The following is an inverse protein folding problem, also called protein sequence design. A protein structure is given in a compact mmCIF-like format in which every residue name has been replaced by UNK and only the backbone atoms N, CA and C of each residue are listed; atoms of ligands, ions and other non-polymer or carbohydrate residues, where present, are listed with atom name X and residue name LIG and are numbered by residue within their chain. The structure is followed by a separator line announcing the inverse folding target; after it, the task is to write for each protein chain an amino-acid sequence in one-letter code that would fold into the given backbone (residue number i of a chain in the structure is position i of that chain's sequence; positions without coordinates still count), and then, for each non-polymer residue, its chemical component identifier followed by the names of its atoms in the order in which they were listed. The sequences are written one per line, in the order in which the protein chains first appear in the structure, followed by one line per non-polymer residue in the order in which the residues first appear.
data_IF_536031970673
#
_entry.id   IF_536031970673
#
_cell.length_a   1.000
_cell.length_b   1.000
_cell.length_c   1.000
_cell.angle_alpha   90.00
_cell.angle_beta   90.00
_cell.angle_gamma   90.00
#
_symmetry.space_group_name_H-M   'P 1'
#
loop_
_entity.id
_entity.type
_entity.pdbx_description
1 polymer ?
#
# COMPACT_ATOMS: atom_id res chain seq x y z
N UNK A 1 19.60 -15.99 -12.36
CA UNK A 1 18.73 -16.58 -11.71
C UNK A 1 17.84 -16.71 -12.69
N UNK A 2 16.55 -17.97 -12.79
CA UNK A 2 15.43 -17.84 -13.16
C UNK A 2 14.60 -16.89 -12.10
N UNK A 3 13.36 -16.89 -13.04
CA UNK A 3 12.42 -15.15 -12.10
C UNK A 3 11.50 -16.26 -11.27
N UNK A 4 11.15 -17.38 -11.76
CA UNK A 4 10.37 -18.06 -10.29
C UNK A 4 11.63 -18.59 -9.36
N UNK A 5 12.85 -18.05 -9.08
CA UNK A 5 13.59 -18.89 -7.85
C UNK A 5 13.48 -17.40 -6.91
N UNK A 6 13.69 -15.97 -7.81
CA UNK A 6 13.80 -14.81 -7.12
C UNK A 6 12.72 -14.95 -6.62
N UNK A 7 11.68 -15.00 -6.85
CA UNK A 7 10.40 -14.48 -6.57
C UNK A 7 9.95 -15.75 -5.26
N UNK A 8 10.65 -16.65 -5.43
CA UNK A 8 10.68 -17.57 -3.85
C UNK A 8 11.30 -17.23 -3.20
N UNK A 9 12.44 -16.35 -3.23
CA UNK A 9 13.51 -16.06 -2.17
C UNK A 9 12.85 -15.08 -1.29
N UNK A 10 12.35 -13.99 -2.56
CA UNK A 10 11.76 -12.74 -1.92
C UNK A 10 10.45 -12.88 -0.92
N UNK A 11 9.45 -13.96 -1.32
CA UNK A 11 8.42 -14.13 -0.44
C UNK A 11 9.22 -15.23 0.82
N UNK A 12 10.01 -15.56 0.94
CA UNK A 12 10.54 -16.44 1.91
C UNK A 12 11.33 -15.42 2.93
N UNK A 13 11.55 -14.85 2.45
CA UNK A 13 12.71 -13.60 3.08
C UNK A 13 11.69 -12.50 3.99
N UNK A 14 10.60 -12.13 3.40
CA UNK A 14 9.33 -11.35 3.45
C UNK A 14 8.67 -11.83 4.97
N UNK A 15 8.74 -13.43 4.87
CA UNK A 15 8.07 -13.94 5.77
C UNK A 15 8.93 -14.53 7.41
N UNK A 16 10.01 -14.25 7.01
CA UNK A 16 11.12 -14.06 8.17
C UNK A 16 10.68 -13.29 9.21
N UNK A 17 11.21 -13.64 10.72
CA UNK A 17 11.34 -12.42 11.31
C UNK A 17 12.39 -11.47 11.43
N UNK A 18 12.32 -10.15 11.38
CA UNK A 18 12.76 -9.37 11.58
C UNK A 18 14.32 -9.22 11.76
N UNK A 19 14.45 -10.03 12.71
CA UNK A 19 15.91 -10.19 13.29
C UNK A 19 16.92 -11.15 12.15
N UNK A 20 15.71 -12.00 12.25
CA UNK A 20 16.35 -13.10 10.93
C UNK A 20 16.56 -12.09 9.79
N UNK A 21 15.60 -11.72 9.09
CA UNK A 21 16.42 -10.84 7.85
C UNK A 21 17.17 -9.79 8.13
N UNK A 22 17.31 -9.04 9.61
CA UNK A 22 18.42 -8.64 9.46
C UNK A 22 19.93 -9.18 9.28
N UNK A 23 20.17 -10.57 9.92
CA UNK A 23 21.13 -11.18 9.74
C UNK A 23 21.49 -11.53 8.35
N UNK A 24 20.25 -11.89 7.40
CA UNK A 24 20.51 -11.82 6.25
C UNK A 24 21.22 -11.02 5.25
N UNK A 25 20.42 -9.77 5.86
CA UNK A 25 21.35 -8.41 4.97
C UNK A 25 22.87 -8.05 5.40
N UNK A 26 22.90 -8.05 6.60
CA UNK A 26 24.48 -8.36 6.91
C UNK A 26 24.88 -9.51 6.29
N UNK A 27 25.00 -10.37 5.92
CA UNK A 27 25.75 -11.36 5.62
C UNK A 27 25.54 -11.09 3.72
N UNK A 28 24.70 -10.49 2.95
CA UNK A 28 24.40 -10.22 2.28
C UNK A 28 25.76 -9.14 1.41
N UNK A 29 25.32 -8.01 2.61
CA UNK A 29 26.48 -6.91 1.94
C UNK A 29 27.94 -7.30 2.44
N UNK A 30 28.20 -8.25 3.39
CA UNK A 30 29.36 -9.05 3.37
C UNK A 30 30.08 -9.68 2.13
N UNK A 31 29.16 -10.33 1.37
CA UNK A 31 29.70 -11.22 0.19
C UNK A 31 29.18 -10.20 -1.02
N UNK A 32 29.09 -8.96 -0.63
CA UNK A 32 29.21 -7.80 -1.57
C UNK A 32 28.09 -8.14 -2.74
N UNK A 33 27.14 -8.81 -2.74
CA UNK A 33 25.36 -9.05 -3.51
C UNK A 33 24.39 -8.05 -3.03
N UNK A 34 23.68 -7.43 -3.90
CA UNK A 34 22.85 -6.51 -3.65
C UNK A 34 21.21 -7.18 -3.21
N UNK A 35 20.93 -6.79 -2.93
CA UNK A 35 19.37 -7.46 -2.37
C UNK A 35 18.67 -6.32 -2.88
N UNK A 36 18.56 -5.59 -3.89
CA UNK A 36 18.32 -4.43 -4.64
C UNK A 36 17.34 -5.03 -5.95
N UNK A 37 17.77 -6.04 -6.01
CA UNK A 37 17.68 -6.88 -7.31
C UNK A 37 16.49 -7.87 -7.18
N UNK A 38 16.24 -8.05 -5.97
CA UNK A 38 15.13 -8.98 -5.58
C UNK A 38 14.04 -8.95 -5.85
N UNK A 39 13.11 -9.44 -6.93
CA UNK A 39 11.58 -8.56 -6.80
C UNK A 39 11.25 -8.53 -5.90
N UNK A 40 9.99 -7.53 -5.70
CA UNK A 40 9.17 -6.90 -4.48
C UNK A 40 8.38 -8.80 -4.87
N UNK A 41 8.34 -9.18 -3.44
CA UNK A 41 7.35 -10.44 -2.88
C UNK A 41 6.18 -9.99 -2.83
N UNK A 42 5.38 -10.29 -3.62
CA UNK A 42 3.58 -10.47 -4.08
C UNK A 42 3.35 -11.56 -2.35
N UNK A 43 3.16 -10.64 -1.26
CA UNK A 43 2.51 -11.58 0.05
C UNK A 43 1.39 -11.47 0.10
N UNK A 44 0.37 -10.56 -1.11
CA UNK A 44 -1.00 -9.83 -0.61
C UNK A 44 -1.84 -10.93 -0.67
N UNK A 45 -2.00 -12.08 -0.86
CA UNK A 45 -3.55 -13.16 -1.06
C UNK A 45 -3.24 -13.80 0.34
N UNK A 46 -2.44 -13.90 1.13
CA UNK A 46 -2.65 -14.87 2.01
C UNK A 46 -2.43 -13.86 3.64
N UNK A 47 -1.96 -12.92 4.18
CA UNK A 47 -1.80 -12.05 5.17
C UNK A 47 -3.76 -11.87 5.55
N UNK A 48 -3.93 -11.85 7.08
CA UNK A 48 -5.22 -11.59 7.03
C UNK A 48 -5.38 -10.26 7.45
N UNK A 49 -4.25 -9.46 7.68
CA UNK A 49 -3.74 -8.63 8.39
C UNK A 49 -2.56 -7.68 8.04
N UNK A 50 -3.04 -7.20 6.60
CA UNK A 50 -1.84 -6.10 5.88
C UNK A 50 -1.28 -4.78 7.25
N UNK A 51 0.23 -4.78 7.37
CA UNK A 51 0.15 -3.90 8.33
C UNK A 51 0.48 -2.37 7.11
N UNK A 52 0.20 -1.36 8.08
CA UNK A 52 1.06 -0.43 7.66
C UNK A 52 1.98 -0.09 7.41
N UNK A 53 2.55 0.61 6.13
CA UNK A 53 3.86 1.27 6.19
C UNK A 53 4.32 2.05 7.01
N UNK A 54 5.72 2.07 7.45
CA UNK A 54 6.11 3.30 8.43
C UNK A 54 5.56 4.85 7.54
N UNK A 55 5.25 5.20 6.68
CA UNK A 55 4.56 6.62 5.95
C UNK A 55 3.45 6.33 6.60
N UNK A 56 2.29 5.31 6.53
CA UNK A 56 1.14 5.37 6.76
C UNK A 56 0.95 5.24 8.31
N UNK A 57 2.00 4.83 9.51
CA UNK A 57 1.71 5.00 10.76
C UNK A 57 1.92 6.14 10.99
N UNK A 58 3.09 6.69 10.88
CA UNK A 58 3.48 8.23 10.83
C UNK A 58 2.02 9.10 10.11
N UNK A 59 1.60 9.00 9.85
CA UNK A 59 0.48 9.67 9.12
C UNK A 59 -0.58 9.57 9.96
N UNK A 60 -1.19 8.22 10.40
CA UNK A 60 -2.26 8.25 11.28
C UNK A 60 -1.74 8.43 12.37
N UNK A 61 -0.60 8.56 13.25
CA UNK A 61 -0.38 8.98 14.23
C UNK A 61 -0.35 10.61 14.50
N UNK A 62 -0.14 11.34 13.68
CA UNK A 62 -0.03 12.42 12.81
C UNK A 62 -1.97 13.14 13.02
N UNK A 63 -2.90 12.26 12.42
CA UNK A 63 -4.16 12.50 12.43
C UNK A 63 -4.49 12.33 13.57
N UNK A 64 -4.51 11.34 13.89
CA UNK A 64 -4.72 10.77 15.78
C UNK A 64 -4.79 12.29 16.63
N UNK A 65 -3.95 13.05 16.92
CA UNK A 65 -3.12 14.01 17.29
C UNK A 65 -3.62 15.44 16.91
N UNK A 66 -4.43 15.27 15.60
CA UNK A 66 -5.28 16.49 14.47
C UNK A 66 -5.88 16.16 14.03
N UNK A 67 -7.10 15.22 14.68
CA UNK A 67 -8.26 14.54 13.55
C UNK A 67 -8.66 15.84 12.57
N UNK A 68 -8.56 17.04 13.10
CA UNK A 68 -9.57 18.11 12.11
C UNK A 68 -8.37 19.16 11.38
N UNK A 69 -6.79 18.60 11.23
CA UNK A 69 -6.27 19.25 10.39
C UNK A 69 -6.27 18.65 8.96
N UNK A 70 -5.89 19.59 8.13
CA UNK A 70 -6.71 19.32 6.64
C UNK A 70 -4.86 19.49 5.88
N UNK A 71 -3.82 19.47 6.46
CA UNK A 71 -2.37 19.95 6.03
C UNK A 71 -1.98 18.31 5.23
N UNK A 72 -2.95 17.24 5.02
CA UNK A 72 -2.58 16.00 4.50
C UNK A 72 -3.89 16.44 3.21
N UNK A 73 -4.26 16.80 2.94
CA UNK A 73 -5.24 17.03 2.11
C UNK A 73 -4.60 17.19 0.90
N UNK A 74 -4.71 16.75 -0.36
CA UNK A 74 -4.40 16.61 -1.58
C UNK A 74 -5.40 17.43 -2.29
N UNK A 75 -5.93 18.72 -2.47
CA UNK A 75 -7.28 19.13 -3.14
C UNK A 75 -6.37 19.91 -4.69
N UNK A 76 -7.18 19.23 -5.45
CA UNK A 76 -7.01 19.84 -7.04
C UNK A 76 -8.59 19.67 -7.38
N UNK A 77 -8.07 21.16 -8.50
CA UNK A 77 -9.18 21.02 -9.09
C UNK A 77 -9.29 21.60 -10.71
N UNK A 78 -10.00 20.43 -11.71
CA UNK A 78 -9.77 20.64 -12.89
C UNK A 78 -10.90 21.69 -13.57
N UNK A 79 -10.30 22.45 -14.89
CA UNK A 79 -11.43 23.12 -15.84
C UNK A 79 -11.21 21.98 -17.07
N UNK A 80 -12.60 21.77 -17.40
CA UNK A 80 -12.68 20.77 -18.23
C UNK A 80 -13.55 21.89 -19.32
N UNK A 81 -13.45 21.94 -20.77
CA UNK A 81 -13.62 23.06 -21.91
C UNK A 81 -14.33 22.03 -22.74
N UNK A 82 -16.06 22.26 -23.02
CA UNK A 82 -16.70 21.34 -23.90
C UNK A 82 -17.90 20.89 -23.45
N UNK A 83 -18.54 19.63 -24.26
CA UNK A 83 -19.34 19.03 -23.96
C UNK A 83 -18.90 17.39 -22.77
N UNK A 84 -19.16 17.53 -21.55
CA UNK A 84 -19.16 17.07 -20.75
C UNK A 84 -20.31 15.86 -20.71
N UNK A 85 -19.83 14.64 -20.43
CA UNK A 85 -20.88 13.39 -20.26
C UNK A 85 -20.68 12.96 -18.60
N UNK A 86 -21.52 13.21 -17.65
CA UNK A 86 -21.47 13.23 -16.42
C UNK A 86 -21.13 11.56 -16.12
N UNK A 87 -22.34 10.86 -16.52
CA UNK A 87 -22.66 9.68 -16.42
C UNK A 87 -20.88 8.80 -16.93
N UNK A 88 -20.24 9.18 -18.01
CA UNK A 88 -19.33 8.54 -18.38
C UNK A 88 -18.01 9.16 -17.68
N UNK A 89 -18.08 10.30 -16.93
CA UNK A 89 -17.39 10.76 -15.76
C UNK A 89 -16.89 9.60 -14.59
N UNK A 90 -18.49 9.42 -14.16
CA UNK A 90 -18.49 8.66 -13.03
C UNK A 90 -18.05 7.37 -13.33
N UNK A 91 -18.62 6.60 -14.35
CA UNK A 91 -17.98 5.29 -14.77
C UNK A 91 -17.07 5.38 -14.78
N UNK A 92 -15.90 6.65 -15.19
CA UNK A 92 -14.65 6.29 -15.56
C UNK A 92 -13.87 6.64 -14.02
N UNK A 93 -14.28 7.39 -12.62
CA UNK A 93 -13.57 7.61 -11.35
C UNK A 93 -14.49 6.64 -10.44
N UNK A 94 -15.15 5.91 -10.86
CA UNK A 94 -15.57 4.20 -10.49
C UNK A 94 -14.38 3.36 -10.56
N UNK A 95 -14.15 3.11 -11.95
CA UNK A 95 -13.16 2.24 -12.64
C UNK A 95 -11.99 2.09 -12.12
N UNK A 96 -11.49 3.82 -11.51
CA UNK A 96 -9.94 4.10 -11.11
C UNK A 96 -10.37 3.98 -9.48
N UNK A 97 -11.22 3.55 -8.73
CA UNK A 97 -11.38 3.21 -7.53
C UNK A 97 -11.27 1.87 -7.15
N UNK A 98 -11.74 0.70 -7.89
CA UNK A 98 -12.01 -0.61 -8.19
C UNK A 98 -10.54 -0.72 -8.65
N UNK A 99 -9.82 -0.34 -10.07
CA UNK A 99 -8.37 -0.49 -9.95
C UNK A 99 -6.97 -0.16 -8.93
N UNK A 100 -7.63 0.88 -8.25
CA UNK A 100 -6.20 1.01 -6.71
C UNK A 100 -6.67 0.59 -5.71
N UNK A 101 -6.49 -0.38 -5.13
CA UNK A 101 -6.97 -0.35 -3.69
C UNK A 101 -5.90 0.33 -3.14
N UNK A 102 -5.27 1.80 -2.74
CA UNK A 102 -5.24 2.79 -1.88
C UNK A 102 -6.23 3.27 -2.02
N UNK A 103 -7.33 3.50 -3.14
CA UNK A 103 -8.27 4.70 -2.97
C UNK A 103 -9.91 3.37 -2.02
N UNK A 104 -9.68 2.63 -1.81
CA UNK A 104 -10.41 1.46 -1.13
C UNK A 104 -10.50 1.18 -0.35
N UNK A 105 -8.84 1.35 0.21
CA UNK A 105 -8.29 0.96 2.28
C UNK A 105 -8.81 2.06 2.88
N UNK A 106 -8.94 1.12 4.45
CA UNK A 106 -8.79 1.88 5.30
C UNK A 106 -8.21 1.36 6.46
N UNK A 107 -8.16 1.92 7.24
CA UNK A 107 -7.19 1.39 8.34
C UNK A 107 -7.91 1.45 9.87
N UNK A 108 -7.79 0.68 9.98
CA UNK A 108 -8.53 -0.46 11.47
C UNK A 108 -7.79 -0.19 12.04
N UNK A 109 -8.39 -0.64 13.78
CA UNK A 109 -7.42 -0.89 14.83
C UNK A 109 -8.14 -2.41 15.18
N UNK A 110 -7.49 -2.98 15.94
CA UNK A 110 -7.78 -4.23 16.41
C UNK A 110 -6.69 -5.01 17.58
N UNK A 111 -7.13 -4.92 18.34
CA UNK A 111 -6.38 -5.24 20.19
C UNK A 111 -5.30 -4.38 19.86
N UNK A 112 -5.74 -2.87 19.48
CA UNK A 112 -4.30 -1.93 19.64
C UNK A 112 -3.74 -1.34 18.79
N UNK A 113 -3.71 -2.58 17.73
CA UNK A 113 -2.58 -2.40 16.31
C UNK A 113 -3.91 -2.23 14.84
N UNK A 114 -2.79 -1.11 14.28
CA UNK A 114 -3.57 -0.51 13.01
C UNK A 114 -3.28 -1.54 11.90
N UNK A 115 -4.06 -2.20 11.15
CA UNK A 115 -3.92 -2.89 10.20
C UNK A 115 -4.98 -1.81 8.85
N UNK A 116 -4.37 -2.20 7.61
CA UNK A 116 -4.98 -1.96 6.18
C UNK A 116 -6.15 -3.01 5.69
N UNK A 117 -7.12 -2.42 5.71
CA UNK A 117 -8.70 -3.22 5.15
C UNK A 117 -8.71 -2.52 3.45
N UNK A 118 -8.35 -3.83 2.99
CA UNK A 118 -8.50 -3.27 1.17
C UNK A 118 -10.22 -3.64 1.37
N UNK A 119 -10.92 -2.38 0.97
CA UNK A 119 -12.45 -3.35 0.86
C UNK A 119 -12.20 -3.38 -0.69
N UNK A 120 -13.54 -4.73 -1.32
CA UNK A 120 -13.61 -4.72 -2.42
C UNK A 120 -14.21 -4.10 -3.56
N UNK A 121 -14.95 -3.29 -3.42
CA UNK A 121 -15.17 -1.93 -3.87
C UNK A 121 -15.35 -0.90 -2.67
N UNK A 122 -15.28 0.54 -3.52
CA UNK A 122 -15.17 1.63 -3.53
C UNK A 122 -16.54 2.48 -4.08
N UNK A 123 -17.11 3.26 -3.85
CA UNK A 123 -17.74 4.24 -4.91
C UNK A 123 -17.57 5.22 -4.92
N UNK A 124 -17.72 6.24 -6.03
CA UNK A 124 -17.33 7.58 -6.06
C UNK A 124 -18.67 8.24 -6.05
N UNK A 125 -19.39 9.24 -4.88
CA UNK A 125 -20.23 9.99 -4.91
C UNK A 125 -20.06 11.35 -6.00
N UNK A 126 -20.64 10.78 -7.04
CA UNK A 126 -20.51 12.42 -8.08
C UNK A 126 -22.30 13.11 -7.86
#
# INVERSE_FOLDING_TARGET
MDQSAAARIAQRFVGLPVEQRRQILGKINETGQSFRLLPIAVTRHEIARIPLSYAQQRMLFLWQMEPHNIAYNVPLAVRLNGPLNPQALGAALDQLVQRHETLRTRFVSEDGEFHQEVLPQGNVAL
#
